data_IF_586035936446
#
_entry.id   IF_586035936446
#
_cell.length_a   1.000
_cell.length_b   1.000
_cell.length_c   1.000
_cell.angle_alpha   90.00
_cell.angle_beta   90.00
_cell.angle_gamma   90.00
#
_symmetry.space_group_name_H-M   'P 1'
#
loop_
_entity.id
_entity.type
_entity.pdbx_description
1 polymer ?
#
# COMPACT_ATOMS: atom_id res chain seq x y z
N UNK A 1 -0.69 -9.96 -4.80
CA UNK A 1 -2.48 -9.79 -4.33
C UNK A 1 -3.15 -10.54 -4.30
N UNK A 2 -3.39 -11.38 -5.04
CA UNK A 2 -4.35 -13.05 -4.58
C UNK A 2 -4.29 -13.48 -3.12
N UNK A 3 -3.08 -13.78 -2.82
CA UNK A 3 -2.83 -14.25 -1.81
C UNK A 3 -3.18 -13.18 -0.59
N UNK A 4 -2.80 -11.96 -0.57
CA UNK A 4 -3.64 -10.72 0.11
C UNK A 4 -4.70 -10.59 0.50
N UNK A 5 -5.35 -11.19 -0.97
CA UNK A 5 -7.08 -11.02 -0.47
C UNK A 5 -7.18 -12.02 0.19
N UNK A 6 -6.95 -13.10 -0.28
CA UNK A 6 -7.64 -14.16 0.68
C UNK A 6 -7.58 -14.27 2.23
N UNK A 7 -6.13 -13.94 2.56
CA UNK A 7 -5.63 -13.56 3.69
C UNK A 7 -6.95 -12.34 4.48
N UNK A 8 -6.76 -11.21 3.57
CA UNK A 8 -7.88 -10.01 4.54
C UNK A 8 -9.41 -10.55 4.19
N UNK A 9 -9.78 -10.99 3.35
CA UNK A 9 -10.87 -11.73 3.15
C UNK A 9 -11.48 -12.97 4.25
N UNK A 10 -10.39 -14.12 4.68
CA UNK A 10 -10.61 -14.84 5.97
C UNK A 10 -10.61 -13.99 7.17
N UNK A 11 -9.70 -12.98 6.97
CA UNK A 11 -9.38 -12.28 8.26
C UNK A 11 -11.12 -11.21 8.78
N UNK A 12 -11.54 -10.90 7.30
CA UNK A 12 -13.06 -10.28 7.49
C UNK A 12 -14.07 -10.90 7.69
N UNK A 13 -13.62 -12.37 7.13
CA UNK A 13 -15.22 -13.29 7.86
C UNK A 13 -15.01 -14.05 8.94
N UNK A 14 -13.76 -13.76 9.83
CA UNK A 14 -13.31 -14.01 11.14
C UNK A 14 -13.79 -12.66 12.54
N UNK A 15 -14.54 -11.47 11.60
CA UNK A 15 -14.13 -10.15 12.40
C UNK A 15 -15.92 -9.93 12.06
N UNK A 16 -16.61 -9.45 13.75
CA UNK A 16 -18.02 -9.57 13.24
C UNK A 16 -17.82 -7.68 12.55
N UNK A 17 -18.31 -7.42 11.40
CA UNK A 17 -18.07 -6.13 10.83
C UNK A 17 -18.62 -5.22 11.43
N UNK A 18 -18.61 -3.83 12.01
CA UNK A 18 -19.29 -3.01 12.55
C UNK A 18 -20.19 -1.96 11.44
N UNK A 19 -20.15 -2.31 10.30
CA UNK A 19 -20.19 -1.63 9.45
C UNK A 19 -19.89 -0.22 8.99
N UNK A 20 -19.06 0.04 9.77
CA UNK A 20 -18.22 1.39 9.49
C UNK A 20 -16.48 1.34 9.41
N UNK A 21 -16.53 1.94 8.57
CA UNK A 21 -15.17 1.58 8.15
C UNK A 21 -14.50 3.02 7.54
N UNK A 22 -13.29 3.30 8.13
CA UNK A 22 -12.13 4.08 7.24
C UNK A 22 -11.52 3.88 6.02
N UNK A 23 -10.71 5.22 5.54
CA UNK A 23 -9.89 4.38 4.45
C UNK A 23 -8.90 5.34 4.64
N UNK A 24 -7.63 4.34 5.33
CA UNK A 24 -6.40 5.04 4.73
C UNK A 24 -5.06 5.01 4.05
N UNK A 25 -4.58 5.79 3.25
CA UNK A 25 -3.08 5.80 2.34
C UNK A 25 -2.19 6.31 2.74
N UNK A 26 -1.50 5.07 2.96
CA UNK A 26 0.03 5.20 3.32
C UNK A 26 0.76 5.29 1.99
N UNK A 27 1.88 6.34 2.03
CA UNK A 27 2.74 6.42 0.70
C UNK A 27 4.15 5.78 1.81
N UNK A 28 4.26 4.45 0.61
CA UNK A 28 5.39 3.64 1.04
C UNK A 28 6.96 4.10 -0.04
N UNK A 29 7.69 4.95 0.23
CA UNK A 29 8.86 4.99 -0.43
C UNK A 29 10.20 3.79 0.12
N UNK A 30 10.23 3.21 -1.28
CA UNK A 30 11.18 2.36 -0.96
C UNK A 30 12.37 3.38 -1.09
N UNK A 31 12.90 4.37 -0.98
CA UNK A 31 14.06 5.43 -1.01
C UNK A 31 15.17 4.87 0.57
N UNK A 32 14.99 3.36 0.27
CA UNK A 32 16.08 2.72 1.71
C UNK A 32 17.53 2.75 0.88
N UNK A 33 17.74 2.71 -0.23
CA UNK A 33 18.48 2.44 -1.11
C UNK A 33 19.26 3.65 -1.49
N UNK A 34 20.54 4.15 -1.18
CA UNK A 34 20.78 5.34 -2.17
C UNK A 34 21.42 5.08 -3.55
N UNK A 35 20.87 6.42 -4.16
CA UNK A 35 20.96 6.60 -5.42
C UNK A 35 22.38 5.78 -5.81
N UNK A 36 23.60 5.57 -5.58
CA UNK A 36 24.65 4.76 -6.24
C UNK A 36 24.55 3.39 -6.03
N UNK A 37 23.38 3.21 -5.21
CA UNK A 37 23.63 1.40 -4.92
C UNK A 37 22.25 1.13 -6.24
N UNK A 38 21.53 1.63 -6.44
CA UNK A 38 20.57 1.57 -7.22
C UNK A 38 20.72 1.63 -9.29
N UNK A 39 21.85 2.53 -8.93
CA UNK A 39 22.35 2.08 -10.49
C UNK A 39 23.64 1.38 -10.74
N UNK A 40 24.27 1.26 -9.40
CA UNK A 40 25.12 -0.59 -9.95
C UNK A 40 23.98 -1.66 -9.51
N UNK A 41 23.00 -1.96 -9.21
CA UNK A 41 22.35 -2.74 -9.34
C UNK A 41 20.97 -2.80 -10.26
N UNK A 42 21.24 -1.99 -11.26
CA UNK A 42 20.21 -1.77 -12.46
C UNK A 42 18.66 -1.94 -12.00
N UNK A 43 18.38 -0.98 -11.00
CA UNK A 43 16.94 -1.01 -9.93
C UNK A 43 16.87 0.30 -10.14
N UNK A 44 15.26 0.80 -10.50
CA UNK A 44 14.65 1.58 -10.35
C UNK A 44 13.66 1.56 -8.97
N UNK A 45 14.05 2.52 -8.68
CA UNK A 45 12.75 3.01 -7.33
C UNK A 45 11.20 3.36 -8.20
N UNK A 46 10.57 2.48 -7.08
CA UNK A 46 9.04 2.73 -7.56
C UNK A 46 8.13 3.10 -6.10
N UNK A 47 7.84 4.27 -5.98
CA UNK A 47 6.84 4.46 -4.96
C UNK A 47 5.25 3.50 -4.72
N UNK A 48 5.38 2.71 -3.69
CA UNK A 48 4.20 1.80 -3.86
C UNK A 48 3.05 2.92 -2.95
N UNK A 49 2.31 3.38 -3.29
CA UNK A 49 0.91 4.08 -2.35
C UNK A 49 -0.10 2.39 -2.14
N UNK A 50 -0.16 2.37 -0.69
CA UNK A 50 -1.13 1.44 0.40
C UNK A 50 -1.94 2.43 0.56
N UNK A 51 -3.59 1.33 0.13
CA UNK A 51 -4.44 2.04 0.38
C UNK A 51 -5.16 1.02 1.66
N UNK A 52 -5.28 1.07 2.43
CA UNK A 52 -6.15 0.38 3.42
C UNK A 52 -7.56 0.62 3.69
N UNK A 53 -8.68 -0.21 3.76
CA UNK A 53 -10.07 -0.32 4.42
C UNK A 53 -9.85 -0.66 5.65
N UNK A 54 -10.77 -0.23 6.53
CA UNK A 54 -10.60 -0.63 7.74
C UNK A 54 -11.79 -0.43 8.85
N UNK A 55 -12.22 -1.62 9.53
CA UNK A 55 -13.12 -1.50 10.47
C UNK A 55 -12.52 -0.24 11.82
N UNK A 56 -13.82 0.71 12.12
CA UNK A 56 -13.01 1.36 13.27
C UNK A 56 -13.05 0.69 14.35
N UNK A 57 -14.87 -0.16 14.66
CA UNK A 57 -15.00 -0.43 15.94
C UNK A 57 -13.86 -1.46 16.19
N UNK A 58 -13.27 -2.33 15.45
CA UNK A 58 -12.33 -3.16 15.87
C UNK A 58 -10.89 -3.14 15.22
N UNK A 59 -10.79 -2.13 14.65
CA UNK A 59 -9.21 -1.44 14.23
C UNK A 59 -8.64 -2.41 13.04
N UNK A 60 -9.76 -3.47 12.44
CA UNK A 60 -9.10 -4.68 11.60
C UNK A 60 -9.18 -3.81 9.81
N UNK A 61 -7.95 -4.30 9.31
CA UNK A 61 -7.49 -4.48 7.90
C UNK A 61 -8.78 -5.23 7.32
N UNK A 62 -9.51 -5.22 6.80
CA UNK A 62 -10.71 -5.80 5.54
C UNK A 62 -10.21 -6.13 4.10
N UNK A 63 -9.45 -5.03 4.05
CA UNK A 63 -8.92 -5.04 2.33
C UNK A 63 -7.72 -3.99 2.40
N UNK A 64 -6.49 -4.14 1.11
CA UNK A 64 -6.00 -3.51 0.65
C UNK A 64 -5.72 -3.39 -0.76
N UNK A 65 -5.71 -1.73 -1.11
CA UNK A 65 -4.81 -1.55 -2.73
C UNK A 65 -4.06 -1.28 -2.48
N UNK A 66 -3.05 -1.90 -3.59
CA UNK A 66 -1.85 -1.22 -3.91
C UNK A 66 -1.77 -1.17 -4.93
N UNK A 67 -0.97 -0.13 -5.59
CA UNK A 67 -0.45 0.85 -6.59
C UNK A 67 0.82 0.96 -6.51
N UNK A 68 1.58 0.66 -7.62
CA UNK A 68 3.33 1.35 -7.95
C UNK A 68 2.58 2.18 -8.74
N UNK A 69 3.08 3.73 -8.52
CA UNK A 69 3.44 4.61 -9.40
C UNK A 69 4.45 4.35 -10.42
N UNK A 70 4.74 4.44 -11.54
CA UNK A 70 5.56 4.67 -12.56
C UNK A 70 6.29 6.49 -11.57
N UNK A 71 7.40 6.54 -11.82
CA UNK A 71 7.88 8.14 -11.83
C UNK A 71 6.95 8.54 -13.04
N UNK A 72 6.02 9.46 -12.44
CA UNK A 72 5.13 10.45 -13.14
C UNK A 72 6.34 11.62 -13.49
N UNK A 73 6.15 11.50 -15.16
CA UNK A 73 6.81 12.98 -15.45
C UNK A 73 6.26 14.47 -15.39
N UNK A 74 5.77 14.23 -14.22
CA UNK A 74 5.43 14.99 -13.55
C UNK A 74 6.47 15.98 -12.66
N UNK A 75 6.97 16.65 -13.01
CA UNK A 75 7.97 17.77 -12.77
C UNK A 75 7.60 18.66 -11.55
N UNK A 76 7.68 18.32 -10.33
CA UNK A 76 6.78 18.97 -9.24
C UNK A 76 7.95 20.77 -9.22
N UNK A 77 7.67 21.49 -9.99
CA UNK A 77 8.03 22.95 -10.18
C UNK A 77 9.33 23.07 -10.59
N UNK A 78 9.92 24.21 -10.91
CA UNK A 78 11.44 24.75 -10.58
C UNK A 78 12.13 24.21 -9.13
#
# INVERSE_FOLDING_TARGET
MRIWRELLRLSSELLDQSGHAAIDATYFDRQQASNHYLKRCDRDVRTIQATFLVDTAQGAVIDVHCSAKWPNGTKIGP
#
